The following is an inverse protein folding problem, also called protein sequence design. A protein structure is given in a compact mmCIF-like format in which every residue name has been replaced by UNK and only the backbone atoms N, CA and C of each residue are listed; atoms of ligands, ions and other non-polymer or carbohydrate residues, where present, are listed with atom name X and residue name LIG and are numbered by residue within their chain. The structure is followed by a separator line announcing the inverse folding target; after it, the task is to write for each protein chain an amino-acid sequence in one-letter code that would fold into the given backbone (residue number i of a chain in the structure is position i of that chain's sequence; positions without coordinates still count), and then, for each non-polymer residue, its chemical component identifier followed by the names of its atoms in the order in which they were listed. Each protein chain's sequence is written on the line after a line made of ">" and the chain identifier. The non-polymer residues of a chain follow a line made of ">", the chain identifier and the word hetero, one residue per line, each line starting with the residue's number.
data_IF_075792985160
#
_entry.id   IF_075792985160
#
_cell.length_a   1.000
_cell.length_b   1.000
_cell.length_c   1.000
_cell.angle_alpha   90.00
_cell.angle_beta   90.00
_cell.angle_gamma   90.00
#
_symmetry.space_group_name_H-M   'P 1'
#
loop_
_entity.id
_entity.type
_entity.pdbx_description
1 polymer ?
#
# COMPACT_ATOMS: atom_id res chain seq x y z
N UNK A 1 -12.48 -5.14 -11.44
CA UNK A 1 -12.33 -5.28 -12.23
C UNK A 1 -11.33 -3.91 -12.68
N UNK A 2 -10.06 -4.16 -13.46
CA UNK A 2 -9.17 -2.87 -13.65
C UNK A 2 -9.12 -3.10 -15.52
N UNK A 3 -8.23 -1.90 -15.58
CA UNK A 3 -8.38 -1.31 -17.00
C UNK A 3 -6.30 -1.24 -16.67
N UNK A 4 -5.61 -1.69 -16.96
CA UNK A 4 -4.46 -2.12 -16.59
C UNK A 4 -3.60 -1.03 -17.10
N UNK A 5 -4.16 -0.37 -18.51
CA UNK A 5 -3.02 0.14 -19.45
C UNK A 5 -3.83 2.15 -19.32
N UNK A 6 -4.84 1.93 -18.38
CA UNK A 6 -5.91 3.35 -18.30
C UNK A 6 -5.41 3.94 -17.10
N UNK A 7 -4.61 5.12 -17.29
CA UNK A 7 -4.39 6.32 -15.97
C UNK A 7 -4.75 7.31 -15.94
N UNK A 8 -4.21 7.99 -17.19
CA UNK A 8 -4.62 9.59 -18.03
C UNK A 8 -5.70 10.19 -16.61
N UNK A 9 -6.74 9.84 -16.62
CA UNK A 9 -8.13 10.23 -16.02
C UNK A 9 -7.61 10.57 -14.69
N UNK A 10 -6.89 9.89 -14.05
CA UNK A 10 -6.55 9.66 -12.55
C UNK A 10 -5.31 10.43 -11.92
N UNK A 11 -4.60 10.87 -13.55
CA UNK A 11 -3.07 11.28 -13.46
C UNK A 11 -3.38 12.97 -13.88
N UNK A 12 -4.48 13.52 -14.11
CA UNK A 12 -4.70 14.74 -14.57
C UNK A 12 -5.08 15.29 -13.25
N UNK A 13 -5.24 14.50 -11.91
CA UNK A 13 -5.43 15.20 -10.71
C UNK A 13 -3.49 15.06 -9.70
N UNK A 14 -2.63 14.59 -10.68
CA UNK A 14 -1.41 14.66 -9.72
C UNK A 14 -0.31 15.64 -10.36
N UNK A 15 -0.74 16.07 -11.20
CA UNK A 15 0.14 17.23 -11.83
C UNK A 15 0.28 18.07 -11.40
N UNK A 16 1.49 18.85 -11.17
CA UNK A 16 2.19 19.96 -9.94
C UNK A 16 2.32 19.78 -8.84
N UNK A 17 1.37 18.71 -8.14
CA UNK A 17 1.65 18.38 -6.90
C UNK A 17 3.35 17.65 -6.52
N UNK A 18 4.44 18.73 -5.56
CA UNK A 18 5.22 19.03 -5.50
C UNK A 18 5.86 17.03 -4.52
N UNK A 19 5.07 16.32 -3.45
CA UNK A 19 5.26 15.17 -2.94
C UNK A 19 4.18 14.18 -3.54
N UNK A 20 4.37 13.44 -4.02
CA UNK A 20 3.47 12.39 -4.99
C UNK A 20 4.15 10.91 -3.84
N UNK A 21 3.07 10.44 -3.20
CA UNK A 21 3.29 9.50 -2.49
C UNK A 21 2.41 8.19 -2.87
N UNK A 22 2.22 7.42 -3.44
CA UNK A 22 1.51 6.22 -4.01
C UNK A 22 1.72 4.42 -3.59
N UNK A 23 0.74 4.14 -3.48
CA UNK A 23 0.42 2.79 -2.71
C UNK A 23 -0.78 1.99 -3.74
N UNK A 24 -0.48 0.67 -3.27
CA UNK A 24 -1.65 -0.19 -4.11
C UNK A 24 -1.60 -1.63 -3.45
N UNK A 25 -2.39 -2.40 -2.68
CA UNK A 25 -2.33 -3.96 -2.53
C UNK A 25 -3.01 -4.52 -2.08
N UNK A 26 -4.38 -4.24 -0.92
CA UNK A 26 -5.21 -4.94 -0.50
C UNK A 26 -6.17 -5.23 -1.07
N UNK A 27 -6.52 -4.40 -2.28
CA UNK A 27 -8.11 -5.26 -3.12
C UNK A 27 -7.62 -6.24 -4.01
N UNK A 28 -6.08 -5.85 -4.46
CA UNK A 28 -5.53 -7.40 -4.82
C UNK A 28 -5.40 -8.78 -4.18
N UNK A 29 -5.65 -8.50 -3.00
CA UNK A 29 -5.38 -10.25 -2.18
C UNK A 29 -6.48 -10.31 -2.41
N UNK A 30 -7.86 -10.11 -2.79
CA UNK A 30 -9.37 -10.34 -2.34
C UNK A 30 -9.30 -11.90 -3.68
N UNK A 31 -8.53 -11.96 -4.59
CA UNK A 31 -8.64 -13.41 -5.99
C UNK A 31 -7.63 -13.68 -6.03
N UNK A 32 -7.03 -14.88 -6.12
CA UNK A 32 -5.80 -14.75 -7.12
C UNK A 32 -5.24 -14.52 -8.42
N UNK A 33 -6.99 -14.27 -9.12
CA UNK A 33 -6.69 -13.45 -10.21
C UNK A 33 -7.44 -12.21 -10.39
N UNK A 34 -7.11 -11.58 -11.38
CA UNK A 34 -7.42 -10.21 -11.49
C UNK A 34 -8.50 -9.93 -12.59
N UNK A 35 -9.48 -9.40 -12.69
CA UNK A 35 -10.73 -9.32 -13.94
C UNK A 35 -9.78 -8.02 -14.74
N UNK A 36 -10.00 -7.92 -15.68
CA UNK A 36 -9.05 -6.85 -16.94
C UNK A 36 -10.25 -6.76 -17.35
N UNK A 37 -10.31 -5.34 -18.14
CA UNK A 37 -11.21 -4.67 -18.96
C UNK A 37 -10.28 -4.07 -20.58
N UNK A 38 -10.40 -4.74 -21.04
CA UNK A 38 -9.30 -4.79 -22.04
C UNK A 38 -9.68 -3.45 -23.11
N UNK A 39 -10.83 -3.18 -23.35
CA UNK A 39 -10.96 -1.90 -24.15
C UNK A 39 -11.42 -0.94 -23.29
N UNK A 40 -10.83 -0.63 -21.95
CA UNK A 40 -11.26 0.37 -21.17
C UNK A 40 -12.85 0.85 -21.12
N UNK A 41 -13.53 0.06 -21.70
CA UNK A 41 -15.08 0.92 -21.44
C UNK A 41 -15.58 0.01 -20.30
N UNK A 42 -16.25 0.66 -19.07
CA UNK A 42 -17.11 0.01 -18.60
C UNK A 42 -18.74 0.43 -18.94
N UNK A 43 -18.90 0.89 -20.02
CA UNK A 43 -20.44 1.74 -20.42
C UNK A 43 -20.96 0.80 -21.17
N UNK A 44 -20.37 -0.47 -21.91
CA UNK A 44 -20.80 -1.75 -21.98
C UNK A 44 -21.65 -2.94 -20.92
N UNK A 45 -22.63 -3.41 -21.27
CA UNK A 45 -23.29 -4.60 -20.59
C UNK A 45 -23.76 -5.51 -20.93
N UNK A 46 -23.39 -6.65 -21.18
CA UNK A 46 -22.41 -6.79 -19.87
C UNK A 46 -21.08 -6.63 -20.03
N UNK A 47 -20.39 -5.67 -19.01
CA UNK A 47 -18.66 -5.38 -18.90
C UNK A 47 -17.79 -6.79 -19.37
N UNK A 48 -17.36 -7.16 -20.45
CA UNK A 48 -16.60 -7.97 -20.84
C UNK A 48 -15.43 -8.00 -20.40
N UNK A 49 -14.72 -9.17 -19.64
CA UNK A 49 -13.77 -8.96 -18.93
C UNK A 49 -12.42 -10.41 -19.23
N UNK A 50 -11.71 -10.32 -19.00
CA UNK A 50 -10.46 -11.48 -18.72
C UNK A 50 -10.10 -11.35 -17.53
N UNK A 51 -9.45 -12.63 -17.52
CA UNK A 51 -8.41 -13.15 -16.36
C UNK A 51 -7.40 -12.90 -16.29
N UNK A 52 -6.44 -12.40 -15.51
CA UNK A 52 -4.97 -12.64 -15.38
C UNK A 52 -4.28 -12.81 -14.40
N UNK A 53 -3.41 -13.50 -14.16
CA UNK A 53 -2.47 -13.92 -12.92
C UNK A 53 -2.70 -12.32 -12.19
N UNK A 54 -2.56 -12.64 -10.36
CA UNK A 54 -2.44 -11.16 -9.91
C UNK A 54 -1.39 -10.36 -10.43
N UNK A 55 -0.11 -11.20 -10.15
CA UNK A 55 1.01 -11.01 -10.45
C UNK A 55 1.50 -10.41 -11.21
N UNK A 56 0.67 -10.74 -12.28
CA UNK A 56 1.13 -10.42 -14.20
C UNK A 56 0.47 -9.12 -14.15
N UNK A 57 -0.70 -8.95 -13.56
CA UNK A 57 -1.97 -7.88 -13.77
C UNK A 57 -0.86 -6.62 -12.95
N UNK A 58 -0.67 -6.98 -11.41
CA UNK A 58 0.13 -5.71 -10.34
C UNK A 58 1.25 -5.69 -11.45
N UNK A 59 2.36 -5.81 -11.81
CA UNK A 59 3.41 -5.81 -13.06
C UNK A 59 2.72 -4.82 -14.02
N UNK A 60 1.94 -5.03 -14.84
CA UNK A 60 1.41 -4.26 -15.52
C UNK A 60 0.45 -2.92 -15.32
N UNK A 61 -0.06 -2.80 -14.34
CA UNK A 61 -0.79 -1.78 -13.89
C UNK A 61 0.54 -0.86 -13.68
N UNK A 62 1.80 -1.68 -12.85
CA UNK A 62 2.99 -0.42 -12.53
C UNK A 62 3.84 0.18 -13.46
N UNK A 63 3.46 -0.72 -14.31
CA UNK A 63 4.45 -0.40 -15.89
C UNK A 63 3.73 0.71 -16.44
N UNK A 64 2.60 0.79 -16.44
CA UNK A 64 1.58 1.97 -17.26
C UNK A 64 1.66 3.18 -16.18
N UNK A 65 1.58 3.11 -14.87
CA UNK A 65 1.91 3.97 -13.66
C UNK A 65 3.65 4.90 -13.51
N UNK A 66 4.51 3.79 -13.92
CA UNK A 66 5.74 4.24 -14.24
C UNK A 66 6.15 4.72 -15.15
N UNK A 67 5.81 4.82 -16.75
CA UNK A 67 5.99 4.80 -17.86
C UNK A 67 5.27 6.75 -17.93
N UNK A 68 3.72 6.69 -17.50
CA UNK A 68 3.35 8.02 -16.96
C UNK A 68 3.81 8.39 -15.66
N UNK A 69 4.98 8.12 -14.54
CA UNK A 69 5.51 9.06 -14.30
C UNK A 69 6.85 9.78 -14.67
N UNK A 70 7.90 8.75 -15.67
CA UNK A 70 8.28 9.34 -16.68
C UNK A 70 8.36 10.19 -17.17
N UNK A 71 7.00 10.06 -17.87
CA UNK A 71 6.49 11.15 -19.15
C UNK A 71 6.58 12.51 -18.65
N UNK A 72 5.70 12.80 -17.76
CA UNK A 72 4.92 13.78 -16.78
C UNK A 72 5.66 14.37 -15.63
N UNK A 73 6.15 13.40 -14.80
CA UNK A 73 6.90 14.50 -13.55
C UNK A 73 8.28 15.43 -13.73
N UNK A 74 8.04 16.31 -13.05
CA UNK A 74 9.98 16.95 -13.37
C UNK A 74 9.88 16.53 -12.28
N UNK A 75 11.19 15.42 -11.45
CA UNK A 75 12.25 15.67 -10.57
C UNK A 75 12.85 16.38 -10.02
N UNK A 76 13.04 18.02 -10.57
CA UNK A 76 13.63 19.13 -10.14
C UNK A 76 12.80 19.70 -8.87
N UNK A 77 11.02 19.44 -9.56
CA UNK A 77 9.94 19.98 -8.77
C UNK A 77 9.82 19.09 -7.91
N UNK A 78 9.11 17.86 -8.55
CA UNK A 78 8.29 16.81 -7.97
C UNK A 78 9.41 15.56 -7.52
N UNK A 79 8.83 15.52 -6.20
CA UNK A 79 9.52 13.67 -4.98
C UNK A 79 8.69 13.04 -5.09
N UNK A 80 8.83 12.21 -6.13
CA UNK A 80 7.75 10.51 -5.83
C UNK A 80 8.12 9.49 -5.08
N UNK A 81 7.65 9.53 -4.46
CA UNK A 81 7.73 8.42 -2.96
C UNK A 81 6.86 7.12 -3.36
N UNK A 82 6.86 5.83 -3.27
CA UNK A 82 6.10 4.57 -3.37
C UNK A 82 6.12 3.74 -2.17
N UNK A 83 5.12 3.82 -1.27
CA UNK A 83 4.82 2.70 -0.46
C UNK A 83 5.00 1.26 -0.52
N UNK A 84 5.60 0.87 -0.13
CA UNK A 84 5.56 -1.13 -0.09
C UNK A 84 4.34 -1.33 0.75
N UNK A 85 4.00 -3.04 0.05
CA UNK A 85 3.53 -3.48 0.88
C UNK A 85 2.93 -3.50 2.29
N UNK A 86 1.52 -2.65 2.76
CA UNK A 86 0.94 -3.06 4.38
C UNK A 86 0.58 -4.54 4.22
N UNK A 87 0.86 -4.91 5.23
CA UNK A 87 0.43 -6.44 5.61
C UNK A 87 -1.05 -6.54 6.93
N UNK A 88 -1.26 -7.90 6.42
CA UNK A 88 -2.45 -8.02 7.03
C UNK A 88 -2.00 -8.93 8.26
N UNK A 89 -3.19 -9.17 9.28
CA UNK A 89 -2.95 -9.95 10.76
C UNK A 89 -4.02 -10.87 10.77
N UNK A 90 -4.43 -11.83 9.94
CA UNK A 90 -5.72 -12.73 9.78
C UNK A 90 -5.30 -14.10 10.49
N UNK A 91 -4.22 -14.47 10.39
CA UNK A 91 -4.09 -15.89 10.60
C UNK A 91 -2.84 -15.74 12.14
N UNK A 92 -2.76 -16.26 12.94
CA UNK A 92 -2.07 -15.91 13.62
C UNK A 92 -1.07 -16.91 14.67
N UNK A 93 -1.38 -18.12 13.62
CA UNK A 93 -0.57 -19.05 13.48
C UNK A 93 0.91 -18.25 12.96
N UNK A 94 1.03 -17.78 11.66
CA UNK A 94 2.05 -16.69 11.08
C UNK A 94 2.63 -16.09 12.62
N UNK A 95 2.54 -15.89 13.12
CA UNK A 95 3.60 -15.56 14.26
C UNK A 95 3.54 -16.48 15.59
N UNK A 96 3.06 -17.53 15.15
CA UNK A 96 3.25 -18.82 16.56
C UNK A 96 2.50 -18.74 17.75
N UNK A 97 1.13 -18.27 17.21
CA UNK A 97 0.45 -18.29 18.38
C UNK A 97 -0.93 -18.60 17.90
N UNK A 98 -1.35 -20.20 17.02
CA UNK A 98 -1.95 -20.51 16.73
C UNK A 98 -3.83 -20.42 17.47
N UNK A 99 -3.63 -20.28 18.76
CA UNK A 99 -4.92 -20.13 19.48
C UNK A 99 -5.94 -18.95 19.54
N UNK A 100 -4.96 -17.86 18.90
CA UNK A 100 -5.40 -16.42 19.07
C UNK A 100 -6.49 -16.35 17.72
N UNK A 101 -7.13 -15.16 17.71
CA UNK A 101 -8.42 -14.91 16.94
C UNK A 101 -7.62 -13.47 16.08
N UNK A 102 -7.52 -14.10 15.18
CA UNK A 102 -6.82 -13.04 13.80
C UNK A 102 -5.41 -12.32 14.88
N UNK A 103 -5.89 -10.68 14.43
CA UNK A 103 -5.06 -9.68 15.43
C UNK A 103 -5.68 -9.14 16.73
N UNK A 104 -6.66 -10.08 17.39
CA UNK A 104 -7.62 -9.16 18.46
C UNK A 104 -7.51 -9.65 19.71
N UNK A 105 -6.37 -10.06 20.43
CA UNK A 105 -5.67 -10.34 21.27
C UNK A 105 -4.43 -10.06 21.43
N UNK A 106 -3.85 -9.22 20.43
CA UNK A 106 -2.19 -9.07 20.33
C UNK A 106 -2.15 -7.55 20.53
N UNK A 107 -1.57 -7.07 21.50
CA UNK A 107 -1.02 -5.99 22.35
C UNK A 107 0.28 -5.84 22.42
N UNK A 108 1.03 -6.48 21.91
CA UNK A 108 2.64 -6.38 21.91
C UNK A 108 3.31 -6.63 20.46
N UNK A 109 4.19 -6.08 19.88
CA UNK A 109 5.12 -6.29 18.74
C UNK A 109 5.28 -7.59 18.72
N UNK A 110 5.30 -8.74 17.54
CA UNK A 110 6.39 -9.54 17.86
C UNK A 110 8.06 -9.23 18.32
N UNK A 111 7.97 -9.71 19.83
CA UNK A 111 9.43 -9.25 20.22
C UNK A 111 10.72 -10.73 19.79
N UNK A 112 9.99 -11.66 19.17
CA UNK A 112 11.43 -12.65 19.12
C UNK A 112 11.21 -13.51 17.60
N UNK A 113 11.56 -12.89 16.58
CA UNK A 113 11.18 -13.79 15.44
C UNK A 113 12.16 -14.77 14.77
N UNK A 114 12.25 -15.46 15.86
CA UNK A 114 13.83 -16.33 15.66
C UNK A 114 13.45 -16.99 13.93
N UNK A 115 11.96 -17.29 13.73
CA UNK A 115 11.34 -18.02 12.14
C UNK A 115 10.90 -16.75 11.35
N UNK A 116 11.23 -17.13 10.12
CA UNK A 116 10.13 -15.89 9.64
C UNK A 116 8.78 -15.99 10.19
N UNK A 117 8.00 -14.87 9.57
CA UNK A 117 6.49 -14.33 9.95
C UNK A 117 5.95 -14.91 8.46
N UNK A 118 4.91 -15.44 8.36
CA UNK A 118 3.91 -15.84 7.84
C UNK A 118 2.69 -15.10 8.11
N UNK A 119 2.75 -14.15 7.67
CA UNK A 119 1.33 -13.50 8.03
C UNK A 119 0.30 -13.10 6.79
N UNK A 120 0.96 -13.60 5.54
CA UNK A 120 -0.10 -13.92 4.53
C UNK A 120 0.15 -12.80 3.38
N UNK A 121 1.39 -12.27 3.28
CA UNK A 121 2.08 -11.43 2.79
C UNK A 121 2.32 -11.75 1.27
N UNK A 122 1.60 -11.35 -0.24
CA UNK A 122 2.74 -11.37 -1.04
C UNK A 122 3.58 -10.62 -1.39
N UNK A 123 4.73 -11.71 -0.97
CA UNK A 123 6.04 -11.12 -1.50
C UNK A 123 6.28 -11.01 -2.80
N UNK A 124 5.18 -11.77 -4.06
CA UNK A 124 6.25 -11.60 -5.42
C UNK A 124 5.63 -10.24 -5.65
N UNK A 125 3.99 -9.79 -5.19
CA UNK A 125 3.54 -8.76 -5.41
C UNK A 125 4.96 -6.93 -4.68
N UNK A 126 5.44 -7.72 -4.15
CA UNK A 126 6.21 -6.60 -2.86
C UNK A 126 7.59 -6.41 -3.50
N UNK A 127 8.26 -7.73 -4.48
CA UNK A 127 9.15 -7.64 -5.53
C UNK A 127 8.86 -7.28 -6.56
N UNK A 128 7.92 -7.23 -7.35
CA UNK A 128 7.64 -6.53 -8.75
C UNK A 128 7.32 -4.90 -8.40
N UNK A 129 6.68 -4.57 -7.36
CA UNK A 129 6.74 -3.04 -7.40
C UNK A 129 8.27 -2.33 -6.70
N UNK A 130 9.42 -3.36 -6.08
CA UNK A 130 10.48 -2.84 -5.91
C UNK A 130 11.16 -3.12 -7.26
N UNK A 131 11.16 -3.48 -7.73
CA UNK A 131 11.94 -3.96 -9.87
C UNK A 131 11.52 -3.05 -10.51
N UNK A 132 10.28 -2.36 -10.37
CA UNK A 132 9.83 -1.84 -11.36
C UNK A 132 10.18 -0.22 -11.40
N UNK A 133 9.87 0.00 -9.70
CA UNK A 133 10.68 1.68 -9.56
C UNK A 133 11.87 1.51 -9.47
N UNK A 134 12.85 0.62 -9.03
CA UNK A 134 14.00 0.35 -9.12
C UNK A 134 14.72 0.51 -10.75
N UNK A 135 13.93 -0.18 -11.89
CA UNK A 135 14.24 0.03 -13.23
C UNK A 135 13.88 1.25 -14.36
N UNK A 136 12.94 2.39 -13.09
CA UNK A 136 12.72 3.96 -13.30
C UNK A 136 14.23 4.17 -13.98
N UNK A 137 14.32 5.52 -14.66
CA UNK A 137 15.79 6.12 -15.36
C UNK A 137 15.48 7.61 -14.98
N UNK A 138 14.57 8.35 -15.14
CA UNK A 138 14.47 9.92 -15.81
C UNK A 138 13.90 10.39 -14.32
N UNK A 139 13.29 9.62 -13.60
CA UNK A 139 12.29 10.09 -12.44
C UNK A 139 12.81 9.03 -11.25
N UNK A 140 13.44 9.73 -10.23
CA UNK A 140 13.53 8.83 -9.23
C UNK A 140 12.21 8.75 -7.93
N UNK A 141 12.16 7.44 -8.08
CA UNK A 141 11.60 6.94 -6.80
C UNK A 141 11.88 6.25 -5.26
N UNK A 142 12.04 7.09 -4.50
CA UNK A 142 12.00 6.83 -2.64
C UNK A 142 10.68 5.11 -2.88
N UNK A 143 11.72 4.20 -2.91
CA UNK A 143 10.75 3.12 -2.15
C UNK A 143 10.97 2.77 -0.67
N UNK A 144 9.73 3.25 -0.17
CA UNK A 144 9.26 3.46 0.94
C UNK A 144 9.20 2.04 1.68
N UNK A 145 10.25 1.24 2.23
CA UNK A 145 9.88 -0.29 2.30
C UNK A 145 9.81 -0.42 4.11
N UNK A 146 8.14 -0.82 4.30
CA UNK A 146 7.32 -0.59 5.30
C UNK A 146 7.11 -1.98 5.75
N UNK A 147 7.18 -3.17 4.53
CA UNK A 147 6.66 -4.43 4.81
C UNK A 147 7.12 -4.58 5.99
N UNK A 148 8.46 -5.50 6.28
CA UNK A 148 8.68 -6.46 7.05
C UNK A 148 8.75 -5.96 8.43
N UNK A 149 9.13 -4.59 8.46
CA UNK A 149 8.71 -3.89 9.93
C UNK A 149 7.25 -3.66 9.74
N UNK A 150 6.13 -3.48 9.27
CA UNK A 150 4.59 -3.83 9.52
C UNK A 150 4.48 -4.98 10.18
N UNK A 151 4.95 -6.22 9.85
CA UNK A 151 4.34 -7.57 9.70
C UNK A 151 5.13 -8.06 11.63
N UNK A 152 5.64 -7.15 11.79
CA UNK A 152 6.31 -7.44 13.48
C UNK A 152 4.96 -6.67 14.53
N UNK A 153 4.24 -5.81 13.29
CA UNK A 153 3.46 -4.78 14.20
C UNK A 153 1.76 -5.70 14.53
N UNK A 154 1.77 -6.95 14.50
CA UNK A 154 0.32 -7.44 14.91
C UNK A 154 -0.76 -6.79 16.02
N UNK A 155 0.12 -6.18 17.05
CA UNK A 155 -0.46 -5.61 18.05
C UNK A 155 -1.12 -4.43 17.33
N UNK A 156 -1.26 -3.33 16.54
CA UNK A 156 -1.18 -1.88 15.79
C UNK A 156 -2.56 -1.95 15.17
N UNK A 157 -3.52 -2.94 14.66
CA UNK A 157 -4.81 -2.93 14.03
C UNK A 157 -5.72 -2.36 14.57
N UNK A 158 -6.62 -1.84 14.22
CA UNK A 158 -7.78 -1.39 15.00
C UNK A 158 -8.88 -2.33 15.32
N UNK A 159 -8.97 -3.93 14.97
CA UNK A 159 -9.25 -4.73 15.50
C UNK A 159 -10.73 -4.69 15.70
N UNK A 160 -11.42 -4.88 16.69
CA UNK A 160 -12.83 -4.57 16.55
C UNK A 160 -13.03 -3.25 17.19
N UNK A 161 -12.30 -2.26 17.19
CA UNK A 161 -12.68 -0.56 17.93
C UNK A 161 -12.55 0.22 16.48
N UNK A 162 -13.65 -0.84 15.94
CA UNK A 162 -13.62 0.40 14.61
C UNK A 162 -15.07 0.82 13.81
N UNK A 163 -14.94 1.32 12.61
CA UNK A 163 -16.66 1.72 11.81
C UNK A 163 -16.43 0.03 10.92
N UNK A 164 -18.58 -0.40 10.89
CA UNK A 164 -18.57 -1.07 9.95
C UNK A 164 -19.59 -0.03 9.31
N UNK A 165 -19.60 0.00 7.65
CA UNK A 165 -21.00 0.97 7.30
C UNK A 165 -21.26 1.82 7.89
N UNK A 166 -20.14 2.95 8.13
CA UNK A 166 -20.20 4.20 9.20
C UNK A 166 -20.53 4.65 10.57
N UNK A 167 -20.69 2.81 11.26
CA UNK A 167 -20.97 3.49 12.84
C UNK A 167 -20.14 2.21 13.14
N UNK A 168 -20.12 2.95 14.61
CA UNK A 168 -18.87 1.78 15.44
C UNK A 168 -19.88 0.17 15.96
N UNK A 169 -19.07 -0.17 15.67
CA UNK A 169 -19.66 -2.13 16.51
C UNK A 169 -19.88 -1.72 17.53
N UNK A 170 -20.89 -2.36 17.79
CA UNK A 170 -21.62 -2.78 19.09
C UNK A 170 -20.96 -3.54 20.35
N UNK A 171 -21.75 -3.57 21.57
CA UNK A 171 -21.05 -4.80 22.37
C UNK A 171 -20.88 -6.18 21.79
N UNK A 172 -22.02 -6.71 21.15
CA UNK A 172 -22.69 -7.79 20.67
C UNK A 172 -21.23 -8.21 19.60
N UNK A 173 -20.87 -7.49 18.58
CA UNK A 173 -20.26 -6.91 17.22
C UNK A 173 -18.80 -7.50 18.08
N UNK A 174 -18.35 -6.48 19.32
CA UNK A 174 -17.30 -6.41 19.42
C UNK A 174 -16.31 -7.97 20.42
N UNK A 175 -17.56 -8.61 20.69
CA UNK A 175 -17.21 -9.85 21.49
C UNK A 175 -17.37 -11.24 20.25
N UNK A 176 -17.20 -10.72 18.92
CA UNK A 176 -17.45 -11.86 18.01
C UNK A 176 -16.01 -11.21 16.78
N UNK A 177 -15.07 -11.40 17.25
CA UNK A 177 -13.50 -10.93 16.82
C UNK A 177 -13.21 -11.80 15.61
N UNK A 178 -13.71 -12.98 15.35
CA UNK A 178 -13.76 -13.94 14.40
C UNK A 178 -14.44 -13.07 12.99
N UNK A 179 -15.54 -12.86 13.50
CA UNK A 179 -16.45 -11.80 12.43
C UNK A 179 -16.26 -10.49 11.76
N UNK A 180 -15.53 -10.15 13.26
CA UNK A 180 -15.35 -8.35 13.20
C UNK A 180 -14.19 -7.72 13.54
N UNK A 181 -13.09 -8.37 13.74
CA UNK A 181 -12.30 -8.08 13.78
C UNK A 181 -11.26 -7.42 12.40
N UNK A 182 -10.89 -6.29 12.19
CA UNK A 182 -10.31 -5.67 10.54
C UNK A 182 -8.70 -5.74 11.53
N UNK A 183 -7.93 -6.72 10.26
CA UNK A 183 -6.60 -6.82 10.73
C UNK A 183 -5.98 -6.42 9.72
N UNK A 184 -6.64 -5.33 9.04
CA UNK A 184 -5.70 -4.63 7.68
C UNK A 184 -5.75 -3.59 7.93
N UNK A 185 -6.66 -2.77 8.68
CA UNK A 185 -6.41 -1.24 9.00
C UNK A 185 -6.13 -0.81 10.65
N UNK A 186 -4.93 -0.01 10.92
CA UNK A 186 -3.97 0.37 12.03
C UNK A 186 -4.85 1.70 12.80
N UNK A 187 -4.68 1.50 13.86
CA UNK A 187 -4.71 2.62 15.10
C UNK A 187 -4.31 3.90 14.43
N UNK A 188 -4.72 5.06 15.01
CA UNK A 188 -3.89 6.20 15.11
C UNK A 188 -4.18 7.41 16.12
N UNK A 189 -3.04 7.27 17.07
CA UNK A 189 -1.49 6.99 16.99
C UNK A 189 -1.34 5.74 16.60
N UNK A 190 -0.28 5.25 15.81
CA UNK A 190 0.50 3.77 15.66
C UNK A 190 1.38 3.79 14.62
N UNK A 191 1.22 2.08 13.67
CA UNK A 191 2.01 2.16 12.50
C UNK A 191 2.38 3.22 11.32
N UNK A 192 1.44 3.80 10.81
CA UNK A 192 1.06 4.66 9.56
C UNK A 192 1.87 5.71 10.43
N UNK A 193 2.36 5.99 11.73
CA UNK A 193 3.36 7.03 12.29
C UNK A 193 4.62 7.00 11.92
N UNK A 194 5.38 6.00 12.48
CA UNK A 194 6.39 5.59 11.60
C UNK A 194 6.64 5.52 10.38
N UNK A 195 5.34 4.83 9.79
CA UNK A 195 5.48 4.81 7.94
C UNK A 195 5.52 6.73 7.26
N UNK A 196 5.07 7.63 8.23
CA UNK A 196 5.49 9.38 7.72
C UNK A 196 6.57 9.48 8.22
N UNK A 197 7.53 8.74 9.56
CA UNK A 197 8.63 9.02 9.77
C UNK A 197 9.91 8.61 8.36
N UNK A 198 9.71 8.07 8.13
CA UNK A 198 10.40 7.40 6.84
C UNK A 198 10.09 8.62 5.51
N UNK A 199 8.71 8.88 5.64
CA UNK A 199 8.52 9.92 4.20
C UNK A 199 8.82 11.41 4.52
N UNK A 200 8.75 11.66 5.98
CA UNK A 200 9.68 13.09 6.42
C UNK A 200 10.94 12.58 6.54
N UNK A 201 11.81 12.26 7.04
CA UNK A 201 13.21 11.56 6.23
C UNK A 201 13.42 12.42 5.37
N UNK A 202 12.94 11.63 4.06
CA UNK A 202 12.64 11.26 2.76
C UNK A 202 12.86 12.71 2.33
N UNK A 203 11.86 13.93 2.80
CA UNK A 203 11.28 15.12 2.54
C UNK A 203 12.74 16.40 2.69
N UNK A 204 13.13 16.15 4.24
CA UNK A 204 13.64 16.60 4.98
C UNK A 204 15.19 16.38 4.37
N UNK A 205 15.80 15.18 4.09
CA UNK A 205 17.19 15.10 3.37
C UNK A 205 17.43 15.65 2.31
N UNK A 206 16.37 15.71 1.33
CA UNK A 206 16.13 16.22 -0.46
C UNK A 206 16.41 17.45 -0.57
N UNK A 207 18.17 17.64 -1.61
CA UNK A 207 17.59 18.91 -2.21
C UNK A 207 17.27 20.47 -2.21
N UNK A 208 15.92 19.71 -3.00
CA UNK A 208 14.80 20.39 -3.40
C UNK A 208 14.52 21.93 -2.61
N UNK A 209 14.82 21.51 -0.97
CA UNK A 209 14.96 22.89 -0.13
C UNK A 209 15.84 23.78 -0.17
N UNK A 210 17.05 23.05 -0.81
CA UNK A 210 18.21 24.16 -0.91
C UNK A 210 17.93 25.11 -2.66
N UNK A 211 16.92 24.99 -3.04
CA UNK A 211 16.64 25.91 -4.44
C UNK A 211 15.97 26.60 -4.16
N UNK A 212 14.73 26.69 -2.98
CA UNK A 212 13.59 27.54 -2.97
C UNK A 212 14.62 28.36 -1.87
N UNK A 213 15.14 28.28 -1.20
CA UNK A 213 16.05 29.19 -0.08
C UNK A 213 16.56 30.25 -0.86
N UNK A 214 17.20 29.69 -1.81
CA UNK A 214 18.28 30.42 -3.08
C UNK A 214 17.46 31.23 -3.79
N UNK A 215 16.40 31.24 -4.12
CA UNK A 215 15.16 31.93 -4.75
C UNK A 215 14.11 33.08 -3.79
N UNK A 216 14.17 33.00 -2.45
CA UNK A 216 13.66 34.00 -1.96
C UNK A 216 14.86 35.14 -0.61
N UNK A 217 16.33 34.79 -1.55
CA UNK A 217 17.26 35.72 -1.38
C UNK A 217 17.73 36.34 -2.53
N UNK A 218 16.86 36.25 -2.95
CA UNK A 218 17.35 37.35 -4.55
C UNK A 218 16.40 38.85 -4.75
#
# INVERSE_FOLDING_TARGET
>A
MITPTSIAKHAANWIGVDYLIFNTYIWWMNTPKMKIVPDGSFTRKPVKYDELDRVVAYRQILETWSGWVEENVDPKRTMVLFMSVSPVHMQSEGWGSPDNIKCFSETQPVLNYTKTLDVGTDWDLFTESHEVMKAMKKVPVHFINITALSEIRKDAHTSVHTLRQGKLLTKEQQANPRKFADCIHWCLPGLPDTWNEFIYGHIVSSPLQRQIENQSAR
#
